data_IF_683559795768
#
_entry.id   IF_683559795768
#
_cell.length_a   1.000
_cell.length_b   1.000
_cell.length_c   1.000
_cell.angle_alpha   90.00
_cell.angle_beta   90.00
_cell.angle_gamma   90.00
#
_symmetry.space_group_name_H-M   'P 1'
#
loop_
_entity.id
_entity.type
_entity.pdbx_description
1 polymer ?
#
# COMPACT_ATOMS: atom_id res chain seq x y z
N UNK A 1 58.35 -30.44 -9.10
CA UNK A 1 58.19 -29.37 -8.11
C UNK A 1 58.50 -28.14 -8.79
N UNK A 2 57.36 -26.94 -8.45
CA UNK A 2 56.26 -26.55 -9.80
C UNK A 2 56.52 -25.18 -9.78
N UNK A 3 56.20 -24.61 -10.87
CA UNK A 3 54.67 -23.37 -11.02
C UNK A 3 54.22 -23.61 -12.31
N UNK A 4 53.05 -23.99 -12.77
CA UNK A 4 52.26 -23.67 -13.34
C UNK A 4 51.78 -21.88 -13.49
N UNK A 5 51.89 -21.45 -14.40
CA UNK A 5 51.48 -20.23 -14.45
C UNK A 5 49.69 -20.51 -14.28
N UNK A 6 48.89 -20.70 -13.33
CA UNK A 6 47.61 -20.52 -14.06
C UNK A 6 46.83 -19.02 -14.11
N UNK A 7 46.78 -18.65 -15.26
CA UNK A 7 45.72 -17.28 -15.72
C UNK A 7 44.39 -17.65 -15.09
N UNK A 8 44.36 -16.82 -13.89
CA UNK A 8 43.02 -16.35 -13.01
C UNK A 8 42.38 -15.34 -13.87
N UNK A 9 41.60 -16.00 -14.81
CA UNK A 9 40.40 -15.45 -14.94
C UNK A 9 39.56 -15.17 -14.41
N UNK A 10 39.62 -13.45 -13.60
CA UNK A 10 38.84 -13.26 -12.62
C UNK A 10 37.76 -12.64 -13.40
N UNK A 11 36.76 -13.51 -13.69
CA UNK A 11 35.15 -13.54 -14.10
C UNK A 11 34.99 -11.76 -12.74
N UNK A 12 35.09 -10.90 -13.38
CA UNK A 12 34.74 -9.64 -12.49
C UNK A 12 33.48 -9.81 -12.20
N UNK A 13 32.93 -10.27 -11.54
CA UNK A 13 31.18 -9.43 -11.33
C UNK A 13 30.63 -8.40 -12.12
N UNK A 14 29.80 -8.49 -12.69
CA UNK A 14 28.95 -7.29 -13.40
C UNK A 14 28.50 -5.96 -11.93
N UNK A 15 28.71 -4.61 -13.14
CA UNK A 15 28.77 -3.55 -11.47
C UNK A 15 27.73 -3.91 -11.04
N UNK A 16 27.26 -3.54 -9.66
CA UNK A 16 26.44 -3.48 -8.90
C UNK A 16 25.65 -1.89 -9.56
N UNK A 17 24.12 -1.68 -10.02
CA UNK A 17 23.89 -0.77 -10.73
C UNK A 17 24.04 0.55 -9.42
N UNK A 18 24.62 1.51 -10.28
CA UNK A 18 24.72 2.60 -9.61
C UNK A 18 23.57 3.87 -8.93
N UNK A 19 23.60 4.76 -8.25
CA UNK A 19 22.73 5.35 -7.66
C UNK A 19 22.77 6.98 -8.52
N UNK A 20 21.45 6.22 -9.30
CA UNK A 20 20.43 7.11 -10.53
C UNK A 20 19.85 6.71 -11.61
N UNK A 21 19.81 5.43 -11.69
CA UNK A 21 18.91 5.12 -12.86
C UNK A 21 17.86 4.71 -12.27
N UNK A 22 16.59 5.41 -12.92
CA UNK A 22 15.06 5.53 -12.53
C UNK A 22 14.41 4.84 -14.06
N UNK A 23 13.64 3.84 -13.66
CA UNK A 23 13.31 3.54 -12.61
C UNK A 23 14.02 2.59 -11.47
N UNK A 24 14.00 3.29 -9.86
CA UNK A 24 14.73 1.85 -9.22
C UNK A 24 14.13 0.13 -8.91
N UNK A 25 15.12 -0.55 -9.02
CA UNK A 25 15.25 -1.64 -8.70
C UNK A 25 13.80 -2.12 -8.16
N UNK A 26 12.90 -2.93 -8.57
CA UNK A 26 11.95 -3.82 -7.90
C UNK A 26 12.92 -4.83 -7.06
N UNK A 27 11.73 -4.83 -5.48
CA UNK A 27 12.49 -5.73 -4.40
C UNK A 27 11.49 -7.37 -5.12
N UNK A 28 12.66 -8.10 -4.80
CA UNK A 28 12.27 -9.19 -5.00
C UNK A 28 10.89 -9.67 -4.77
N UNK A 29 9.52 -10.68 -5.00
CA UNK A 29 8.40 -11.12 -4.67
C UNK A 29 7.69 -11.54 -3.36
N UNK A 30 8.86 -12.30 -2.83
CA UNK A 30 8.88 -12.96 -1.09
C UNK A 30 8.57 -11.58 -0.38
N UNK A 31 9.99 -10.56 -0.66
CA UNK A 31 10.04 -9.75 0.33
C UNK A 31 8.76 -8.73 0.12
N UNK A 32 8.00 -8.64 -1.35
CA UNK A 32 6.72 -7.86 -1.51
C UNK A 32 5.38 -8.70 -0.46
N UNK A 33 5.66 -9.78 -0.85
CA UNK A 33 4.30 -10.70 -0.04
C UNK A 33 4.62 -10.77 1.97
N UNK A 34 5.83 -10.69 2.24
CA UNK A 34 6.43 -10.34 3.37
C UNK A 34 5.90 -8.91 4.04
N UNK A 35 6.14 -8.00 3.33
CA UNK A 35 5.57 -6.63 3.71
C UNK A 35 3.66 -6.77 3.89
N UNK A 36 3.38 -7.79 2.89
CA UNK A 36 1.69 -7.59 3.47
C UNK A 36 1.60 -8.52 4.64
N UNK A 37 2.02 -9.51 4.54
CA UNK A 37 1.87 -10.06 6.04
C UNK A 37 2.37 -9.62 7.10
N UNK A 38 3.51 -9.11 6.97
CA UNK A 38 3.72 -8.55 8.44
C UNK A 38 2.68 -7.73 8.49
N UNK A 39 2.14 -6.71 7.78
CA UNK A 39 1.32 -5.32 7.82
C UNK A 39 -0.20 -6.01 8.22
N UNK A 40 -0.64 -6.98 7.47
CA UNK A 40 -1.73 -7.51 7.95
C UNK A 40 -2.24 -8.34 9.39
N UNK A 41 -0.74 -8.85 9.87
CA UNK A 41 -0.79 -9.39 10.71
C UNK A 41 -0.89 -8.43 12.25
N UNK A 42 -0.08 -7.38 11.87
CA UNK A 42 0.41 -6.62 12.83
C UNK A 42 -0.99 -5.27 12.69
N UNK A 43 -1.51 -5.26 11.65
CA UNK A 43 -2.89 -4.38 11.54
C UNK A 43 -3.84 -5.10 12.28
N UNK A 44 -4.42 -6.30 12.73
CA UNK A 44 -5.32 -7.14 13.26
C UNK A 44 -5.13 -7.76 14.51
N UNK A 45 -3.85 -7.38 15.25
CA UNK A 45 -3.34 -7.50 16.72
C UNK A 45 -4.16 -6.33 17.45
N UNK A 46 -4.75 -6.87 18.96
CA UNK A 46 -5.49 -6.24 19.83
C UNK A 46 -4.18 -4.67 19.95
N UNK A 47 -4.54 -3.51 20.15
CA UNK A 47 -4.13 -2.62 20.57
C UNK A 47 -2.94 -1.89 19.15
N UNK A 48 -3.45 -2.40 18.04
CA UNK A 48 -2.70 -1.96 16.73
C UNK A 48 -3.09 -0.71 16.49
N UNK A 49 -2.20 0.27 16.15
CA UNK A 49 -1.80 1.82 15.84
C UNK A 49 -2.26 2.04 14.85
N UNK A 50 -3.24 3.39 14.69
CA UNK A 50 -4.17 3.14 13.36
C UNK A 50 -3.45 3.33 12.70
N UNK A 51 -1.94 3.90 12.79
CA UNK A 51 -1.00 4.49 11.10
C UNK A 51 -0.47 2.96 10.80
N UNK A 52 -0.34 2.03 11.19
CA UNK A 52 -0.24 0.53 10.93
C UNK A 52 -1.20 -0.06 10.48
N UNK A 53 -2.83 0.34 11.15
CA UNK A 53 -3.90 -0.33 10.24
C UNK A 53 -4.12 0.54 8.80
N UNK A 54 -3.55 1.71 8.86
CA UNK A 54 -3.72 2.14 7.55
C UNK A 54 -2.50 1.99 6.41
N UNK A 55 -1.54 1.75 6.82
CA UNK A 55 -0.94 1.26 5.92
C UNK A 55 -0.91 -0.14 5.36
N UNK A 56 -1.39 -1.10 6.20
CA UNK A 56 -2.01 -2.41 5.60
C UNK A 56 -3.10 -2.09 4.36
N UNK A 57 -4.04 -1.19 5.08
CA UNK A 57 -4.88 -1.15 3.60
C UNK A 57 -4.38 -0.58 2.26
N UNK A 58 -3.30 0.46 2.80
CA UNK A 58 -2.70 1.03 1.34
C UNK A 58 -2.03 -0.50 0.92
N UNK A 59 -1.18 -1.36 1.33
CA UNK A 59 -0.37 -2.29 1.34
C UNK A 59 -1.48 -3.16 0.25
N UNK A 60 -2.57 -3.76 1.43
CA UNK A 60 -3.12 -5.01 0.61
C UNK A 60 -4.43 -4.15 -0.78
N UNK A 61 -5.10 -2.83 -0.93
CA UNK A 61 -5.67 -2.47 -2.16
C UNK A 61 -4.44 -2.49 -2.91
N UNK A 62 -3.07 -1.95 -2.61
CA UNK A 62 -2.19 -1.72 -3.88
C UNK A 62 -1.86 -3.54 -4.10
N UNK A 63 -1.89 -4.45 -3.77
CA UNK A 63 -1.59 -5.46 -4.08
C UNK A 63 -3.03 -6.38 -4.61
N UNK A 64 -3.67 -5.88 -4.19
CA UNK A 64 -5.01 -6.39 -5.13
C UNK A 64 -5.98 -6.01 -6.26
N UNK A 65 -4.74 -4.68 -6.64
CA UNK A 65 -5.12 -3.77 -7.51
C UNK A 65 -4.58 -3.36 -8.07
N UNK A 66 -3.04 -3.36 -8.15
CA UNK A 66 -1.71 -2.67 -8.82
C UNK A 66 -1.93 -0.87 -8.70
N UNK A 67 -3.06 -0.53 -7.78
CA UNK A 67 -2.91 0.89 -7.85
C UNK A 67 -1.89 1.94 -7.23
N UNK A 68 -1.74 2.94 -7.56
CA UNK A 68 -0.37 3.69 -7.00
C UNK A 68 -1.35 4.89 -5.98
N UNK A 69 -0.13 5.29 -4.95
CA UNK A 69 -0.82 6.28 -3.83
C UNK A 69 -2.15 7.26 -4.74
N UNK A 70 -2.07 7.62 -5.67
CA UNK A 70 -2.52 8.92 -6.15
C UNK A 70 -4.21 8.56 -6.48
N UNK A 71 -3.71 6.91 -7.30
CA UNK A 71 -5.47 6.51 -7.46
C UNK A 71 -6.09 6.06 -5.61
N UNK A 72 -5.47 5.69 -4.83
CA UNK A 72 -6.22 5.13 -3.54
C UNK A 72 -6.44 6.28 -2.58
N UNK A 73 -5.62 7.45 -3.18
CA UNK A 73 -6.42 8.40 -2.75
C UNK A 73 -7.40 8.87 -3.07
N UNK A 74 -7.82 8.42 -3.78
CA UNK A 74 -9.45 8.81 -4.85
C UNK A 74 -10.55 7.84 -4.06
N UNK A 75 -9.90 6.83 -3.59
CA UNK A 75 -11.11 6.04 -2.86
C UNK A 75 -11.65 6.21 -1.99
N UNK A 76 -13.32 6.24 -1.90
CA UNK A 76 -13.87 6.65 -1.04
C UNK A 76 -14.55 5.33 -0.41
N UNK A 77 -15.55 5.27 0.89
CA UNK A 77 -16.11 4.12 1.37
C UNK A 77 -16.89 3.60 0.72
N UNK A 78 -17.47 4.63 0.09
CA UNK A 78 -19.26 3.94 -1.14
C UNK A 78 -18.36 3.44 -2.50
N UNK A 79 -17.36 3.35 -2.72
CA UNK A 79 -16.52 2.13 -3.49
C UNK A 79 -15.79 0.89 -3.16
N UNK A 80 -16.31 1.12 -2.00
CA UNK A 80 -16.23 -0.44 -1.06
C UNK A 80 -17.43 -1.16 -1.50
N UNK A 81 -17.19 -2.28 -1.67
CA UNK A 81 -17.91 -3.51 -1.79
C UNK A 81 -17.57 -4.86 -0.52
N UNK A 82 -17.75 -4.53 1.02
CA UNK A 82 -17.23 -5.63 1.71
C UNK A 82 -17.70 -6.84 1.34
N UNK A 83 -19.24 -7.31 0.67
CA UNK A 83 -20.00 -8.65 1.28
C UNK A 83 -20.59 -8.48 2.52
N UNK A 84 -21.20 -9.59 2.93
CA UNK A 84 -22.23 -9.93 3.74
C UNK A 84 -20.68 -9.92 4.62
N UNK A 85 -21.45 -9.36 6.47
CA UNK A 85 -20.86 -10.12 7.66
C UNK A 85 -21.30 -10.97 7.79
N UNK A 86 -20.09 -12.15 8.36
CA UNK A 86 -20.29 -13.69 9.24
C UNK A 86 -19.12 -14.67 8.14
N UNK A 87 -19.31 -15.79 8.72
CA UNK A 87 -18.39 -17.08 8.23
C UNK A 87 -18.77 -17.59 6.99
N UNK A 88 -19.38 -16.54 5.76
CA UNK A 88 -19.29 -17.00 4.72
C UNK A 88 -18.75 -15.63 3.75
N UNK A 89 -17.94 -15.05 4.69
CA UNK A 89 -17.50 -13.91 4.00
C UNK A 89 -16.03 -13.96 3.24
N UNK A 90 -16.38 -13.93 2.00
CA UNK A 90 -15.28 -14.85 1.11
C UNK A 90 -14.70 -13.78 0.74
N UNK A 91 -15.59 -12.64 -0.10
CA UNK A 91 -14.59 -11.75 -1.49
C UNK A 91 -15.50 -10.11 -1.44
N UNK A 92 -14.78 -9.29 -1.62
CA UNK A 92 -15.54 -8.26 -1.75
C UNK A 92 -14.59 -7.52 -3.37
N UNK A 93 -14.93 -6.43 -3.26
CA UNK A 93 -15.20 -5.51 -4.27
C UNK A 93 -14.46 -4.00 -4.16
N UNK A 94 -13.19 -3.36 -4.78
CA UNK A 94 -12.92 -2.20 -5.07
C UNK A 94 -12.92 -1.07 -6.14
N UNK A 95 -13.74 -0.46 -6.42
CA UNK A 95 -13.76 0.36 -7.41
C UNK A 95 -12.33 1.88 -7.51
N UNK A 96 -11.47 1.47 -8.27
CA UNK A 96 -10.00 2.12 -8.25
C UNK A 96 -10.41 3.14 -9.74
N UNK A 97 -10.38 4.77 -9.52
CA UNK A 97 -9.98 4.74 -10.63
C UNK A 97 -8.42 5.20 -11.54
N UNK A 98 -8.15 4.95 -11.98
CA UNK A 98 -6.51 4.83 -12.54
C UNK A 98 -5.88 5.68 -13.38
N UNK A 99 -4.87 6.28 -12.89
CA UNK A 99 -4.02 6.81 -14.27
C UNK A 99 -4.22 8.20 -14.04
N UNK A 100 -3.93 8.71 -14.40
CA UNK A 100 -4.19 10.23 -15.22
C UNK A 100 -5.85 10.96 -15.96
N UNK A 101 -6.16 9.61 -16.56
CA UNK A 101 -7.56 9.84 -17.42
C UNK A 101 -9.00 9.36 -16.28
N UNK A 102 -8.30 8.79 -14.91
CA UNK A 102 -9.32 8.49 -13.76
C UNK A 102 -10.02 7.32 -14.39
N UNK A 103 -9.33 6.37 -15.38
CA UNK A 103 -10.23 5.40 -15.82
C UNK A 103 -10.90 4.27 -14.25
N UNK A 104 -12.56 4.25 -14.49
CA UNK A 104 -12.92 3.41 -13.11
C UNK A 104 -12.74 1.80 -13.17
N UNK A 105 -12.28 1.28 -12.32
CA UNK A 105 -12.13 -0.27 -12.48
C UNK A 105 -12.87 -0.55 -11.26
N UNK A 106 -13.56 -1.91 -11.55
CA UNK A 106 -14.16 -3.01 -9.93
C UNK A 106 -13.15 -3.68 -10.34
N UNK A 107 -12.15 -4.05 -8.52
CA UNK A 107 -11.54 -5.26 -8.80
C UNK A 107 -12.15 -5.96 -7.68
N UNK A 108 -11.76 -7.40 -8.09
CA UNK A 108 -12.00 -8.60 -7.02
C UNK A 108 -11.14 -8.24 -5.63
N UNK A 109 -11.24 -8.53 -4.57
CA UNK A 109 -11.18 -8.21 -3.26
C UNK A 109 -10.78 -9.59 -2.62
N UNK A 110 -9.49 -10.25 -1.91
CA UNK A 110 -9.23 -11.66 -1.12
C UNK A 110 -10.28 -10.77 0.29
N UNK A 111 -10.34 -12.62 1.21
CA UNK A 111 -10.72 -12.05 2.36
C UNK A 111 -10.10 -10.93 3.18
N UNK A 112 -8.75 -11.91 3.10
CA UNK A 112 -7.31 -11.15 4.25
C UNK A 112 -7.58 -9.70 3.98
N UNK A 113 -7.78 -8.89 2.52
CA UNK A 113 -8.10 -7.67 2.48
C UNK A 113 -8.95 -7.15 3.19
N UNK A 114 -10.51 -7.88 3.05
CA UNK A 114 -11.61 -7.23 3.34
C UNK A 114 -11.54 -7.19 4.57
N UNK A 115 -11.17 -8.26 5.25
CA UNK A 115 -10.66 -8.64 6.78
C UNK A 115 -10.13 -7.08 7.81
N UNK A 116 -8.95 -6.61 6.78
CA UNK A 116 -8.44 -5.35 7.01
C UNK A 116 -9.36 -4.57 6.97
N UNK A 117 -9.85 -4.12 5.96
CA UNK A 117 -10.80 -3.32 5.37
C UNK A 117 -11.81 -2.88 6.87
N UNK A 118 -12.27 -3.92 6.82
CA UNK A 118 -13.23 -4.04 8.19
C UNK A 118 -12.95 -3.19 9.06
N UNK A 119 -11.86 -3.93 9.74
CA UNK A 119 -11.46 -3.27 11.34
C UNK A 119 -10.55 -1.51 10.65
N UNK A 120 -10.44 -0.91 9.85
CA UNK A 120 -10.00 0.22 9.45
C UNK A 120 -11.25 0.94 9.65
N UNK A 121 -12.64 -0.03 9.12
CA UNK A 121 -13.92 1.44 8.63
C UNK A 121 -14.33 1.28 10.65
N UNK A 122 -14.25 0.52 11.51
CA UNK A 122 -14.27 0.81 12.74
C UNK A 122 -12.97 2.06 13.34
N UNK A 123 -12.15 1.98 12.45
CA UNK A 123 -10.87 3.05 13.47
C UNK A 123 -11.24 4.13 12.55
N UNK A 124 -11.37 4.28 11.33
CA UNK A 124 -12.00 5.39 10.78
C UNK A 124 -13.38 5.69 11.31
N UNK A 125 -14.41 5.20 11.94
CA UNK A 125 -14.96 6.15 12.54
C UNK A 125 -14.82 6.35 13.72
N UNK A 126 -13.83 5.73 14.86
CA UNK A 126 -13.62 6.61 15.59
C UNK A 126 -12.52 8.14 15.22
N UNK A 127 -11.60 7.85 13.94
CA UNK A 127 -10.95 8.97 13.72
C UNK A 127 -11.93 10.13 13.37
N UNK A 128 -13.18 9.53 13.16
CA UNK A 128 -14.17 11.03 12.59
C UNK A 128 -15.04 11.41 13.73
N UNK A 129 -15.07 10.73 14.75
CA UNK A 129 -16.09 10.76 15.58
C UNK A 129 -15.87 12.41 16.37
N UNK A 130 -14.83 12.99 16.41
CA UNK A 130 -15.11 13.99 17.39
C UNK A 130 -14.84 15.04 16.23
N UNK A 131 -15.27 14.71 15.24
CA UNK A 131 -15.32 15.71 13.51
C UNK A 131 -16.24 16.69 14.17
N UNK A 132 -16.35 17.84 13.71
CA UNK A 132 -17.45 18.97 13.06
C UNK A 132 -17.56 18.97 12.06
N UNK A 133 -19.30 18.90 12.10
CA UNK A 133 -19.58 18.83 10.59
C UNK A 133 -19.99 17.26 9.60
N UNK A 134 -19.86 16.99 8.34
CA UNK A 134 -19.89 15.79 7.78
C UNK A 134 -18.66 15.00 8.10
N UNK A 135 -19.08 13.40 8.14
CA UNK A 135 -18.06 12.67 8.13
C UNK A 135 -17.30 12.34 6.92
N UNK A 136 -16.08 12.58 7.15
CA UNK A 136 -15.51 12.54 5.14
C UNK A 136 -15.95 10.88 5.01
N UNK A 137 -15.92 11.32 3.51
CA UNK A 137 -15.95 10.15 2.64
C UNK A 137 -15.05 9.77 2.15
N UNK A 138 -13.58 10.29 2.35
CA UNK A 138 -12.61 9.36 1.60
C UNK A 138 -12.02 8.02 2.42
N UNK A 139 -11.70 7.44 1.78
CA UNK A 139 -11.31 6.21 2.75
C UNK A 139 -9.80 6.29 3.44
N UNK A 140 -9.12 6.91 2.94
CA UNK A 140 -7.64 7.17 3.90
C UNK A 140 -7.58 8.36 4.39
N UNK A 141 -7.82 8.34 5.63
CA UNK A 141 -7.44 9.36 6.87
C UNK A 141 -6.27 9.88 7.65
N UNK A 142 -6.19 11.10 7.88
CA UNK A 142 -4.63 11.35 8.96
C UNK A 142 -4.94 11.06 10.29
N UNK A 143 -4.60 10.40 10.64
CA UNK A 143 -4.35 9.29 12.09
C UNK A 143 -3.37 10.30 13.14
N UNK A 144 -2.97 11.19 13.05
CA UNK A 144 -2.65 12.22 13.77
C UNK A 144 -3.19 13.39 13.56
N UNK A 145 -3.08 14.19 14.71
CA UNK A 145 -2.92 15.83 14.19
C UNK A 145 -1.71 16.27 13.47
N UNK A 146 -2.11 17.38 12.75
CA UNK A 146 -0.79 17.94 11.71
C UNK A 146 -0.85 19.42 12.12
N UNK A 147 0.40 19.36 12.07
CA UNK A 147 0.81 21.56 12.05
C UNK A 147 0.78 21.70 10.44
N UNK A 148 -0.25 22.67 9.51
CA UNK A 148 -0.13 23.20 8.75
C UNK A 148 0.03 24.21 8.84
N UNK A 149 0.89 25.33 8.49
CA UNK A 149 1.77 26.73 8.63
C UNK A 149 1.40 27.18 10.00
N UNK A 150 1.75 26.79 11.15
CA UNK A 150 0.90 26.65 12.68
C UNK A 150 -0.20 26.71 13.07
N UNK A 151 -1.28 25.85 12.47
CA UNK A 151 -2.03 25.68 12.79
C UNK A 151 -2.24 24.09 12.62
N UNK A 152 -2.90 23.77 13.86
CA UNK A 152 -3.36 22.39 14.49
C UNK A 152 -4.45 22.00 12.99
N UNK A 153 -4.08 20.65 12.48
CA UNK A 153 -5.17 20.22 11.76
C UNK A 153 -5.56 19.09 12.18
N UNK A 154 -6.62 18.66 12.56
CA UNK A 154 -7.34 17.89 13.27
C UNK A 154 -6.82 16.03 12.41
N UNK A 155 -6.72 15.44 13.54
CA UNK A 155 -6.98 14.08 12.68
C UNK A 155 -8.48 13.70 12.38
N UNK A 156 -8.07 12.54 11.11
CA UNK A 156 -9.59 11.96 10.98
C UNK A 156 -9.71 13.38 9.45
N UNK A 157 -9.16 14.20 9.50
CA UNK A 157 -9.50 14.57 7.71
C UNK A 157 -8.66 13.75 6.55
N UNK A 158 -9.03 13.93 5.82
CA UNK A 158 -8.48 12.89 3.90
C UNK A 158 -7.18 13.50 4.34
N UNK A 159 -6.30 12.28 3.88
CA UNK A 159 -4.53 12.45 3.94
C UNK A 159 -4.49 12.70 2.54
N UNK A 160 -3.05 13.44 2.74
CA UNK A 160 -2.25 13.72 1.34
C UNK A 160 -1.39 12.55 0.76
N UNK A 161 -1.09 12.61 -0.46
CA UNK A 161 -0.20 12.07 -0.76
C UNK A 161 1.48 12.17 -0.23
N UNK A 162 1.62 12.94 0.13
CA UNK A 162 3.08 13.25 0.93
C UNK A 162 2.74 12.45 2.66
N UNK A 163 1.73 12.52 2.96
CA UNK A 163 1.60 11.76 4.84
C UNK A 163 1.59 10.38 4.59
N UNK A 164 1.12 9.88 3.00
CA UNK A 164 1.26 8.55 2.80
C UNK A 164 2.56 7.94 2.59
N UNK A 165 3.55 8.82 1.90
CA UNK A 165 5.33 8.47 1.78
C UNK A 165 5.59 8.73 2.93
N UNK A 166 5.42 9.78 3.57
CA UNK A 166 6.09 9.50 4.83
C UNK A 166 5.57 8.56 6.10
N UNK A 167 4.40 7.81 6.08
CA UNK A 167 3.84 6.51 6.86
C UNK A 167 4.83 5.87 6.51
N UNK A 168 5.20 5.31 5.04
CA UNK A 168 5.61 4.33 4.88
C UNK A 168 6.91 4.36 4.76
N UNK A 169 7.62 5.88 5.05
CA UNK A 169 9.34 5.75 5.22
C UNK A 169 9.37 5.24 6.72
N UNK A 170 9.08 5.87 7.52
CA UNK A 170 8.26 5.63 8.62
C UNK A 170 8.30 4.08 9.19
N UNK A 171 7.50 3.54 8.72
CA UNK A 171 7.68 1.68 8.47
C UNK A 171 8.56 1.41 8.06
N UNK A 172 8.58 1.67 6.75
CA UNK A 172 10.34 0.88 6.19
C UNK A 172 11.41 1.65 7.42
N UNK A 173 11.37 2.64 7.98
CA UNK A 173 12.94 2.85 8.83
C UNK A 173 12.63 1.89 10.39
N UNK A 174 11.52 1.74 10.88
CA UNK A 174 11.55 0.99 12.12
C UNK A 174 11.18 -0.65 11.72
N UNK A 175 11.13 -0.95 10.26
CA UNK A 175 11.00 -2.46 10.24
C UNK A 175 12.99 -2.70 9.83
N UNK A 176 13.43 -1.69 9.06
CA UNK A 176 14.67 -2.06 8.73
C UNK A 176 15.72 -2.73 10.30
N UNK A 177 14.96 -1.60 11.22
CA UNK A 177 15.96 -1.11 12.43
C UNK A 177 15.63 -2.76 13.40
N UNK A 178 14.46 -2.99 13.07
CA UNK A 178 14.25 -4.62 13.70
C UNK A 178 14.63 -5.58 13.12
N UNK A 179 14.81 -5.89 11.51
CA UNK A 179 14.83 -6.82 11.15
C UNK A 179 16.47 -6.43 10.12
N UNK A 180 17.26 -5.59 10.57
CA UNK A 180 18.27 -5.39 9.41
C UNK A 180 19.51 -6.45 9.41
N UNK A 181 19.83 -7.41 10.39
CA UNK A 181 20.19 -8.57 10.29
C UNK A 181 19.46 -9.70 9.36
N UNK A 182 18.60 -10.01 9.61
CA UNK A 182 18.14 -10.57 9.22
C UNK A 182 17.13 -11.30 7.72
N UNK A 183 16.82 -10.06 7.44
CA UNK A 183 16.82 -9.36 6.05
C UNK A 183 17.23 -8.33 4.95
N UNK A 184 16.92 -8.61 3.64
CA UNK A 184 17.25 -7.18 3.02
C UNK A 184 16.72 -6.20 3.58
N UNK A 185 16.99 -4.72 3.63
CA UNK A 185 16.41 -3.31 3.61
C UNK A 185 15.02 -2.97 3.09
N UNK A 186 14.16 -2.98 3.44
CA UNK A 186 12.89 -2.47 2.49
C UNK A 186 13.41 -1.04 1.70
N UNK A 187 13.35 -1.04 0.84
CA UNK A 187 13.20 0.07 0.03
C UNK A 187 12.27 1.45 0.43
N UNK A 188 12.78 3.11 0.86
CA UNK A 188 11.77 3.67 1.02
C UNK A 188 10.72 4.30 0.09
N UNK A 189 11.14 3.82 -1.17
CA UNK A 189 9.80 4.05 -1.99
C UNK A 189 8.58 2.94 -2.27
N UNK A 190 7.68 3.04 -1.84
CA UNK A 190 6.61 1.67 -1.66
C UNK A 190 6.72 1.24 -3.45
N UNK A 191 6.40 2.29 -4.29
CA UNK A 191 6.44 2.15 -5.58
C UNK A 191 7.50 1.12 -6.48
N UNK A 192 8.35 0.27 -5.57
CA UNK A 192 9.37 -0.78 -5.48
C UNK A 192 8.79 -2.38 -5.31
N UNK A 193 7.86 -1.88 -3.91
CA UNK A 193 7.31 -2.64 -3.39
C UNK A 193 6.17 -3.52 -4.33
N UNK A 194 5.30 -2.01 -4.94
CA UNK A 194 4.03 -1.74 -5.65
C UNK A 194 4.28 -3.31 -7.06
N UNK A 195 5.58 -2.45 -7.48
CA UNK A 195 6.22 -3.23 -9.03
C UNK A 195 6.60 -4.73 -9.08
N UNK A 196 7.00 -4.98 -7.49
CA UNK A 196 7.29 -6.60 -7.38
C UNK A 196 6.07 -7.22 -7.18
N UNK A 197 4.80 -6.50 -7.34
CA UNK A 197 3.32 -7.24 -7.44
C UNK A 197 3.01 -7.43 -8.67
N UNK A 198 2.86 -6.01 -9.43
CA UNK A 198 2.55 -5.49 -10.91
C UNK A 198 3.28 -6.56 -12.09
N UNK A 199 4.50 -6.58 -11.44
CA UNK A 199 5.24 -7.30 -12.23
C UNK A 199 4.76 -8.79 -12.35
N UNK A 200 4.70 -9.63 -11.23
CA UNK A 200 4.50 -10.85 -11.21
C UNK A 200 3.14 -11.07 -11.47
N UNK A 201 2.17 -10.22 -11.93
CA UNK A 201 0.87 -10.47 -12.20
C UNK A 201 -0.13 -10.49 -11.12
N UNK A 202 0.46 -10.43 -9.58
CA UNK A 202 -0.51 -10.41 -8.81
C UNK A 202 -1.71 -10.00 -8.39
N UNK A 203 -1.74 -8.67 -9.02
CA UNK A 203 -3.26 -8.30 -9.09
C UNK A 203 -4.74 -8.22 -9.68
N UNK A 204 -5.80 -8.23 -9.59
CA UNK A 204 -6.75 -8.35 -10.20
C UNK A 204 -6.51 -7.11 -11.55
N UNK A 205 -7.15 -7.10 -12.45
CA UNK A 205 -6.46 -6.60 -14.08
C UNK A 205 -7.49 -5.67 -13.62
N UNK A 206 -8.94 -5.74 -12.93
CA UNK A 206 -10.23 -5.24 -12.87
C UNK A 206 -11.07 -5.17 -13.85
N UNK A 207 -12.45 -4.93 -14.10
CA UNK A 207 -13.38 -5.23 -14.77
C UNK A 207 -13.66 -3.41 -15.08
N UNK A 208 -13.48 -2.84 -16.35
CA UNK A 208 -13.73 -1.68 -16.48
C UNK A 208 -14.98 -1.39 -16.43
N UNK A 209 -15.16 -0.24 -16.25
CA UNK A 209 -16.53 0.77 -15.78
C UNK A 209 -16.70 1.42 -17.33
N UNK A 210 -16.87 1.02 -18.50
CA UNK A 210 -17.30 2.26 -19.06
C UNK A 210 -18.82 2.96 -18.99
N UNK A 211 -18.28 4.06 -18.97
CA UNK A 211 -19.83 5.10 -18.45
C UNK A 211 -20.85 4.90 -19.48
N UNK A 212 -22.29 4.71 -19.52
CA UNK A 212 -23.28 4.37 -20.46
C UNK A 212 -22.76 5.97 -21.65
N UNK A 213 -23.77 5.52 -22.72
CA UNK A 213 -23.42 6.31 -23.67
C UNK A 213 -24.31 7.53 -22.97
N UNK A 214 -23.81 8.91 -23.35
CA UNK A 214 -24.42 9.76 -22.89
C UNK A 214 -25.74 9.63 -23.71
N UNK A 215 -27.11 9.38 -23.20
CA UNK A 215 -28.24 10.15 -24.27
C UNK A 215 -28.42 11.05 -24.58
N UNK A 216 -28.23 11.54 -25.61
CA UNK A 216 -28.17 12.49 -26.83
C UNK A 216 -30.00 12.81 -26.40
#
# INVERSE_FOLDING_TARGET
>A
MPDEQRSHEQRNPAPATGPGRYPRPVVALDEAEWVWRELGVEALRPGSKPETVRLAVVAGLTRATGARYGDLLRVRVDDLDLGPLGPRAGEGSALVRHGKHRTPRLHRLSPEVVVVLRHWMEVREELAAELEGSVPRALLLTVHHTHDNGTTVSSGLPITKQGLVLSWRRFVLRTNARYGALRPPLPTRFEQVRRAWTEAGVPDPGRELTAPPEAG
#
